data_IF_842443935434
#
_entry.id   IF_842443935434
#
_cell.length_a   1.000
_cell.length_b   1.000
_cell.length_c   1.000
_cell.angle_alpha   90.00
_cell.angle_beta   90.00
_cell.angle_gamma   90.00
#
_symmetry.space_group_name_H-M   'P 1'
#
loop_
_entity.id
_entity.type
_entity.pdbx_description
1 polymer ?
#
# COMPACT_ATOMS: atom_id res chain seq x y z
N UNK A 1 -22.48 4.07 -16.90
CA UNK A 1 -22.58 5.11 -15.36
C UNK A 1 -21.85 5.93 -14.88
N UNK A 2 -21.74 6.82 -15.23
CA UNK A 2 -20.62 8.03 -14.73
C UNK A 2 -19.26 7.44 -13.52
N UNK A 3 -18.32 6.65 -14.15
CA UNK A 3 -17.40 6.61 -12.97
C UNK A 3 -17.38 7.15 -11.96
N UNK A 4 -17.45 7.48 -10.97
CA UNK A 4 -17.42 6.95 -9.69
C UNK A 4 -15.71 7.32 -9.50
N UNK A 5 -15.05 8.18 -9.62
CA UNK A 5 -13.87 8.03 -9.71
C UNK A 5 -13.04 6.85 -8.55
N UNK A 6 -12.80 6.25 -8.61
CA UNK A 6 -11.91 5.01 -7.69
C UNK A 6 -10.70 5.43 -7.52
N UNK A 7 -10.87 5.73 -5.99
CA UNK A 7 -9.80 6.54 -5.19
C UNK A 7 -8.83 5.32 -4.75
N UNK A 8 -7.61 5.52 -5.68
CA UNK A 8 -6.66 4.36 -5.89
C UNK A 8 -6.37 4.38 -4.19
N UNK A 9 -5.75 5.71 -3.77
CA UNK A 9 -4.78 5.71 -2.55
C UNK A 9 -6.10 5.46 -1.60
N UNK A 10 -7.05 5.91 -0.76
CA UNK A 10 -8.30 5.73 -0.31
C UNK A 10 -8.51 4.34 -0.11
N UNK A 11 -9.12 3.23 -1.15
CA UNK A 11 -9.19 2.11 -0.89
C UNK A 11 -8.17 1.23 -0.81
N UNK A 12 -6.86 1.77 -1.35
CA UNK A 12 -5.32 0.81 -1.29
C UNK A 12 -5.17 0.60 0.10
N UNK A 13 -5.33 2.12 1.22
CA UNK A 13 -4.65 2.36 1.69
C UNK A 13 -5.56 1.55 2.76
N UNK A 14 -6.57 1.12 3.05
CA UNK A 14 -7.48 0.64 3.63
C UNK A 14 -7.11 -0.54 3.40
N UNK A 15 -7.03 -1.64 2.47
CA UNK A 15 -6.57 -2.91 2.18
C UNK A 15 -4.89 -3.17 2.83
N UNK A 16 -4.19 -2.32 2.44
CA UNK A 16 -2.87 -2.22 3.37
C UNK A 16 -2.94 -2.27 4.79
N UNK A 17 -3.63 -1.47 5.39
CA UNK A 17 -4.16 -1.50 7.08
C UNK A 17 -4.46 -2.86 7.03
N UNK A 18 -5.15 -3.78 6.51
CA UNK A 18 -5.85 -4.54 7.12
C UNK A 18 -4.49 -6.03 7.11
N UNK A 19 -3.55 -5.45 5.72
CA UNK A 19 -2.73 -6.62 5.73
C UNK A 19 -1.01 -6.62 6.34
N UNK A 20 -1.43 -5.12 7.19
CA UNK A 20 -0.75 -4.42 8.36
C UNK A 20 -0.87 -5.76 9.55
N UNK A 21 -2.39 -5.60 9.96
CA UNK A 21 -2.87 -6.06 11.14
C UNK A 21 -2.09 -7.56 10.55
N UNK A 22 -2.18 -8.35 10.00
CA UNK A 22 -2.32 -9.92 9.71
C UNK A 22 -0.64 -9.88 9.11
N UNK A 23 0.09 -8.91 9.30
CA UNK A 23 1.68 -9.14 8.72
C UNK A 23 2.20 -10.50 9.33
N UNK A 24 2.50 -10.79 10.68
CA UNK A 24 2.65 -11.38 10.98
C UNK A 24 2.00 -12.97 11.22
N UNK A 25 1.06 -13.15 10.57
CA UNK A 25 0.03 -14.24 10.75
C UNK A 25 0.93 -15.52 10.08
N UNK A 26 0.56 -16.65 10.27
CA UNK A 26 1.24 -17.33 9.13
C UNK A 26 -0.06 -17.70 8.30
N UNK A 27 0.52 -17.97 7.28
CA UNK A 27 -0.19 -17.85 5.33
C UNK A 27 0.06 -19.06 4.69
N UNK A 28 -0.23 -18.86 3.30
CA UNK A 28 -0.30 -19.69 2.60
C UNK A 28 1.27 -19.53 1.54
N UNK A 29 2.08 -20.12 1.31
CA UNK A 29 2.87 -19.92 0.33
C UNK A 29 3.06 -18.50 -0.79
N UNK A 30 1.86 -18.71 -1.17
CA UNK A 30 1.74 -17.87 -2.01
C UNK A 30 1.30 -16.56 -1.35
N UNK A 31 0.78 -16.46 -0.07
CA UNK A 31 0.65 -15.17 0.10
C UNK A 31 1.72 -14.99 1.08
N UNK A 32 2.60 -15.67 1.62
CA UNK A 32 3.94 -15.34 1.90
C UNK A 32 4.81 -14.10 1.38
N UNK A 33 4.84 -14.63 -0.41
CA UNK A 33 5.42 -14.33 -1.62
C UNK A 33 4.59 -12.96 -1.82
N UNK A 34 3.51 -12.99 -2.05
CA UNK A 34 2.85 -11.94 -1.77
C UNK A 34 3.08 -10.75 -0.70
N UNK A 35 3.09 -10.77 0.54
CA UNK A 35 3.53 -9.99 1.42
C UNK A 35 5.21 -9.52 1.35
N UNK A 36 6.12 -10.48 1.01
CA UNK A 36 7.28 -10.10 0.33
C UNK A 36 8.07 -8.99 -0.82
N UNK A 37 6.38 -9.11 -1.61
CA UNK A 37 6.42 -8.18 -2.79
C UNK A 37 5.30 -6.91 -2.15
N UNK A 38 4.86 -6.95 -1.31
CA UNK A 38 4.15 -5.78 -0.56
C UNK A 38 5.21 -5.09 0.10
N UNK A 39 5.74 -5.60 1.03
CA UNK A 39 7.05 -4.70 1.72
C UNK A 39 8.01 -4.14 1.41
N UNK A 40 8.74 -5.03 -0.42
CA UNK A 40 9.67 -4.25 -1.10
C UNK A 40 8.96 -3.62 -1.77
N UNK A 41 7.46 -3.15 -2.12
CA UNK A 41 6.91 -2.29 -2.66
C UNK A 41 7.01 -0.79 -1.61
N UNK A 42 7.18 -1.30 -0.65
CA UNK A 42 6.14 0.07 0.48
C UNK A 42 8.18 0.79 0.48
N UNK A 43 8.99 -0.44 0.72
CA UNK A 43 10.61 0.28 1.13
C UNK A 43 10.99 1.29 -0.39
N UNK A 44 10.30 0.28 -1.23
CA UNK A 44 10.73 1.60 -2.55
C UNK A 44 10.03 2.44 -2.91
N UNK A 45 8.81 2.94 -1.80
CA UNK A 45 7.79 4.15 -2.21
C UNK A 45 8.54 5.40 -1.01
N UNK A 46 9.57 4.85 0.27
CA UNK A 46 9.96 4.91 0.72
C UNK A 46 11.43 5.96 0.76
N UNK A 47 12.01 5.32 -0.52
CA UNK A 47 13.13 5.20 -1.34
C UNK A 47 13.49 6.32 -2.14
N UNK A 48 12.12 5.87 -3.36
CA UNK A 48 11.56 7.10 -4.11
C UNK A 48 11.12 8.27 -3.42
N UNK A 49 10.42 8.51 -2.85
CA UNK A 49 9.17 9.46 -2.76
C UNK A 49 9.44 9.99 -1.03
N UNK A 50 10.13 11.17 -1.14
CA UNK A 50 10.09 12.05 0.19
C UNK A 50 8.69 12.20 0.65
N UNK A 51 8.63 12.50 1.72
CA UNK A 51 6.80 12.60 2.38
C UNK A 51 7.02 14.42 2.85
N UNK A 52 7.73 15.06 2.16
CA UNK A 52 7.35 16.74 2.24
C UNK A 52 6.95 16.48 1.18
N UNK A 53 8.21 16.35 0.19
CA UNK A 53 7.71 16.28 -1.47
C UNK A 53 6.23 16.07 -2.02
N UNK A 54 5.48 14.95 -1.20
CA UNK A 54 3.84 14.78 -1.06
C UNK A 54 3.17 15.76 -0.28
N UNK A 55 3.17 16.31 0.72
CA UNK A 55 2.60 17.20 1.24
C UNK A 55 2.54 18.74 0.40
N UNK A 56 3.40 18.97 -0.20
CA UNK A 56 3.44 20.16 -0.95
C UNK A 56 2.76 19.75 -2.52
N UNK A 57 2.11 18.53 -2.33
CA UNK A 57 1.38 18.14 -3.92
C UNK A 57 0.10 18.73 -3.71
N UNK A 58 -0.84 18.41 -2.12
CA UNK A 58 -1.89 18.88 -1.85
C UNK A 58 -2.35 20.52 -2.28
N UNK A 59 -2.98 20.59 -3.13
CA UNK A 59 -3.77 21.52 -3.39
C UNK A 59 -5.03 22.46 -2.47
#
# INVERSE_FOLDING_TARGET
>A
MANMSYCRFQNTVKDLFDCYESFDDYVSEEEAQARTRMYNLCLKITENFDLLDLLDKVE
#
